data_IF_230293006967
#
_entry.id   IF_230293006967
#
_cell.length_a   1.000
_cell.length_b   1.000
_cell.length_c   1.000
_cell.angle_alpha   90.00
_cell.angle_beta   90.00
_cell.angle_gamma   90.00
#
_symmetry.space_group_name_H-M   'P 1'
#
loop_
_entity.id
_entity.type
_entity.pdbx_description
1 polymer ?
#
# COMPACT_ATOMS: atom_id res chain seq x y z
N UNK A 1 -16.53 5.80 3.12
CA UNK A 1 -15.47 5.91 2.56
C UNK A 1 -15.36 5.58 1.18
N UNK A 2 -15.05 6.22 0.37
CA UNK A 2 -14.94 6.51 -0.53
C UNK A 2 -14.23 5.10 -1.31
N UNK A 3 -14.66 4.43 -3.01
CA UNK A 3 -14.22 3.06 -3.37
C UNK A 3 -12.68 3.36 -3.44
N UNK A 4 -12.27 2.22 -3.01
CA UNK A 4 -10.76 2.61 -3.31
C UNK A 4 -10.60 2.18 -4.66
N UNK A 5 -9.57 2.91 -5.29
CA UNK A 5 -8.65 3.07 -6.57
C UNK A 5 -7.62 1.92 -6.60
N UNK A 6 -8.04 0.85 -7.87
CA UNK A 6 -6.93 0.29 -8.31
C UNK A 6 -5.52 0.21 -7.59
N UNK A 7 -5.22 -0.83 -6.85
CA UNK A 7 -3.88 -0.80 -6.09
C UNK A 7 -4.18 0.15 -4.39
N UNK A 8 -5.11 0.66 -4.71
CA UNK A 8 -4.78 1.94 -3.51
C UNK A 8 -5.56 1.00 -2.03
N UNK A 9 -4.62 1.46 -0.71
CA UNK A 9 -4.25 1.10 0.33
C UNK A 9 -5.84 1.50 0.90
N UNK A 10 -6.65 0.01 1.65
CA UNK A 10 -7.53 0.13 1.95
C UNK A 10 -7.80 0.20 3.61
N UNK A 11 -6.57 -0.17 4.26
CA UNK A 11 -6.63 0.08 5.66
C UNK A 11 -4.96 0.02 5.86
N UNK A 12 -4.71 1.44 6.66
CA UNK A 12 -3.21 1.50 7.38
C UNK A 12 -3.02 0.94 9.15
N UNK A 13 -2.63 0.63 9.30
CA UNK A 13 -2.08 -0.29 10.47
C UNK A 13 -1.69 1.22 11.40
N UNK A 14 -2.19 1.78 12.33
CA UNK A 14 -1.35 2.55 13.01
C UNK A 14 0.16 1.91 13.87
N UNK A 15 0.93 2.98 14.62
CA UNK A 15 2.18 2.50 15.23
C UNK A 15 1.40 1.60 16.55
N UNK A 16 0.15 1.77 16.99
CA UNK A 16 -0.40 1.40 18.26
C UNK A 16 -1.22 -0.27 17.59
N UNK A 17 -1.30 -0.70 16.36
CA UNK A 17 -1.46 -1.80 15.56
C UNK A 17 -3.12 -1.76 15.44
N UNK A 18 -3.75 -0.20 15.53
CA UNK A 18 -5.28 -0.30 14.95
C UNK A 18 -5.45 0.11 13.61
N UNK A 19 -6.10 -0.72 13.15
CA UNK A 19 -6.48 -0.61 11.92
C UNK A 19 -7.65 0.80 11.50
N UNK A 20 -6.58 1.40 10.58
CA UNK A 20 -7.38 3.02 10.03
C UNK A 20 -7.91 2.71 8.78
N UNK A 21 -9.19 2.84 8.50
CA UNK A 21 -9.50 2.66 7.43
C UNK A 21 -9.93 3.70 6.37
N UNK A 22 -9.27 3.74 4.98
CA UNK A 22 -8.81 4.53 3.95
C UNK A 22 -9.75 4.83 3.07
N UNK A 23 -10.04 3.66 2.02
CA UNK A 23 -11.39 3.35 1.79
C UNK A 23 -11.70 2.13 1.73
N UNK A 24 -12.91 1.67 0.75
CA UNK A 24 -13.98 0.52 0.67
C UNK A 24 -13.53 -0.45 -0.17
N UNK A 25 -13.52 -1.54 -0.29
CA UNK A 25 -13.44 -2.59 -1.33
C UNK A 25 -14.61 -2.46 -1.92
N UNK A 26 -14.93 -1.68 -2.76
CA UNK A 26 -16.76 -2.07 -3.59
C UNK A 26 -17.66 -2.70 -2.37
N UNK A 27 -17.75 -2.08 -1.33
CA UNK A 27 -18.88 -2.63 -0.58
C UNK A 27 -18.22 -3.77 0.51
N UNK A 28 -17.32 -4.18 -0.07
CA UNK A 28 -16.74 -5.47 1.01
C UNK A 28 -15.57 -5.19 1.87
N UNK A 29 -15.11 -5.83 2.95
CA UNK A 29 -14.26 -5.42 4.02
C UNK A 29 -13.19 -5.77 3.28
N UNK A 30 -11.87 -4.52 4.10
CA UNK A 30 -10.46 -4.76 3.58
C UNK A 30 -9.80 -5.97 4.24
N UNK A 31 -9.45 -6.82 3.23
CA UNK A 31 -8.82 -8.17 3.68
C UNK A 31 -7.61 -7.87 4.61
N UNK A 32 -7.36 -9.10 5.14
CA UNK A 32 -6.79 -8.48 6.37
C UNK A 32 -5.37 -10.14 6.54
N UNK A 33 -5.06 -10.21 5.40
CA UNK A 33 -4.31 -11.59 4.51
C UNK A 33 -3.10 -11.01 4.39
N UNK A 34 -1.76 -12.28 4.40
CA UNK A 34 -0.49 -11.54 4.17
C UNK A 34 -0.32 -11.16 2.52
N UNK A 35 -1.33 -11.89 1.70
CA UNK A 35 -1.90 -11.60 0.35
C UNK A 35 -1.88 -10.62 -0.19
N UNK A 36 -2.59 -9.23 0.70
CA UNK A 36 -3.32 -8.40 0.29
C UNK A 36 -2.36 -7.27 1.24
N UNK A 37 -0.83 -7.78 2.06
CA UNK A 37 -0.44 -6.70 2.68
C UNK A 37 1.05 -6.39 2.83
N UNK A 38 1.42 -5.37 2.44
CA UNK A 38 2.55 -4.86 2.09
C UNK A 38 3.43 -3.87 3.43
N UNK A 39 3.92 -4.07 4.26
CA UNK A 39 4.54 -3.51 5.84
C UNK A 39 3.08 -3.26 6.69
N UNK A 40 2.40 -2.03 6.80
CA UNK A 40 1.38 -1.78 7.72
C UNK A 40 0.21 -1.46 7.00
N UNK A 41 0.23 -1.62 5.67
CA UNK A 41 -0.55 -1.15 4.55
C UNK A 41 -1.28 -2.95 3.95
N UNK A 42 -2.87 -2.54 3.98
CA UNK A 42 -3.58 -3.19 3.60
C UNK A 42 -4.11 -2.87 2.27
N UNK A 43 -4.47 -3.79 1.54
CA UNK A 43 -4.70 -3.30 -0.06
C UNK A 43 -6.05 -4.34 -0.50
N UNK A 44 -7.40 -3.90 -1.26
CA UNK A 44 -7.90 -4.44 -1.54
C UNK A 44 -7.96 -5.67 -2.95
N UNK A 45 -6.45 -5.64 -3.49
CA UNK A 45 -6.36 -6.57 -4.34
C UNK A 45 -4.88 -7.35 -3.61
N UNK A 46 -5.14 -8.62 -4.31
CA UNK A 46 -3.60 -9.37 -3.97
C UNK A 46 -2.12 -8.60 -4.66
N UNK A 47 -1.29 -7.87 -3.44
CA UNK A 47 -0.29 -7.49 -3.48
C UNK A 47 0.60 -8.86 -4.22
N UNK A 48 0.49 -10.03 -4.36
CA UNK A 48 1.70 -11.15 -4.54
C UNK A 48 1.62 -11.45 -5.97
N UNK A 49 0.59 -10.53 -6.85
CA UNK A 49 0.43 -10.54 -8.08
C UNK A 49 1.20 -9.29 -8.67
N UNK A 50 1.34 -8.35 -8.09
CA UNK A 50 1.97 -7.03 -8.77
C UNK A 50 3.68 -7.05 -8.89
N UNK A 51 4.21 -6.94 -9.72
CA UNK A 51 5.17 -7.05 -10.13
C UNK A 51 6.11 -6.63 -9.12
N UNK A 52 7.76 -7.04 -9.23
CA UNK A 52 8.62 -6.69 -8.36
C UNK A 52 9.09 -5.01 -9.01
N UNK A 53 9.58 -4.09 -8.38
CA UNK A 53 10.52 -2.83 -8.94
C UNK A 53 11.60 -3.37 -9.61
N UNK A 54 12.13 -2.48 -11.02
CA UNK A 54 13.11 -2.99 -11.38
C UNK A 54 14.26 -2.27 -11.23
N UNK A 55 14.11 -1.69 -9.83
CA UNK A 55 14.91 -1.05 -9.24
C UNK A 55 15.11 -0.22 -8.24
N UNK A 56 15.60 0.22 -7.74
CA UNK A 56 15.87 0.67 -5.91
C UNK A 56 15.10 2.40 -6.13
N UNK A 57 15.52 3.20 -7.57
CA UNK A 57 15.37 4.60 -7.54
C UNK A 57 13.50 4.50 -7.84
N UNK A 58 12.96 3.49 -8.19
CA UNK A 58 11.79 3.50 -8.41
C UNK A 58 10.73 3.70 -7.79
N UNK A 59 9.55 4.43 -7.61
CA UNK A 59 8.36 4.74 -6.94
C UNK A 59 7.70 3.32 -6.50
N UNK A 60 7.70 2.62 -5.32
CA UNK A 60 7.02 1.40 -5.04
C UNK A 60 5.69 1.79 -4.72
N UNK A 61 5.42 2.79 -3.75
CA UNK A 61 4.47 3.25 -3.05
C UNK A 61 4.39 4.37 -3.18
N UNK A 62 2.93 5.33 -3.70
CA UNK A 62 3.67 6.69 -3.88
C UNK A 62 2.67 7.75 -2.08
N UNK A 63 2.71 7.92 -1.19
CA UNK A 63 1.67 8.57 -0.76
C UNK A 63 1.05 9.91 -1.20
N UNK A 64 -0.56 9.43 -1.31
CA UNK A 64 -1.39 10.65 -2.42
C UNK A 64 -1.94 11.38 -0.97
N UNK A 65 -1.84 13.01 -1.57
CA UNK A 65 -2.91 13.10 -0.58
C UNK A 65 -4.62 13.71 -1.06
N UNK A 66 -5.60 12.65 -0.66
CA UNK A 66 -6.82 13.34 -1.25
C UNK A 66 -7.18 14.05 -0.12
N UNK A 67 -8.70 14.27 0.06
CA UNK A 67 -9.45 15.29 0.25
C UNK A 67 -9.51 15.28 1.73
N UNK A 68 -8.70 15.36 2.71
CA UNK A 68 -8.69 15.23 4.04
C UNK A 68 -8.09 13.89 4.45
N UNK A 69 -7.52 12.71 3.72
CA UNK A 69 -6.99 11.73 4.10
C UNK A 69 -6.01 11.23 3.77
N UNK A 70 -4.51 11.04 4.20
CA UNK A 70 -3.44 10.33 3.70
C UNK A 70 -3.83 9.14 2.99
N UNK A 71 -3.47 8.83 1.65
CA UNK A 71 -3.71 7.28 0.72
C UNK A 71 -2.43 7.01 0.57
N UNK A 72 -2.72 5.80 0.12
CA UNK A 72 -1.09 5.13 -0.29
C UNK A 72 -1.66 4.29 -1.63
N UNK A 73 -0.60 4.36 -2.66
CA UNK A 73 -0.82 3.89 -3.87
C UNK A 73 0.11 2.91 -4.04
N UNK A 74 -0.01 1.52 -4.37
CA UNK A 74 0.94 0.77 -4.66
C UNK A 74 1.34 0.35 -6.30
N UNK A 75 2.66 0.38 -6.66
CA UNK A 75 2.88 0.63 -8.29
C UNK A 75 3.67 -0.58 -8.06
N UNK A 76 4.56 -1.41 -7.47
CA UNK A 76 5.14 -2.10 -7.65
C UNK A 76 6.03 -2.32 -6.18
N UNK A 77 6.32 -4.33 -6.48
CA UNK A 77 7.00 -4.67 -4.97
C UNK A 77 8.07 -4.66 -4.83
N UNK A 78 8.68 -4.70 -3.58
CA UNK A 78 9.85 -4.83 -3.07
C UNK A 78 10.43 -5.87 -1.96
N UNK A 79 11.61 -5.96 -1.87
CA UNK A 79 11.66 -7.10 -0.43
C UNK A 79 11.75 -6.45 0.54
N UNK A 80 12.42 -5.15 0.70
CA UNK A 80 12.10 -3.95 1.98
C UNK A 80 12.21 -2.69 1.30
N UNK A 81 11.08 -1.87 2.08
CA UNK A 81 10.80 -0.63 1.78
C UNK A 81 11.46 0.59 2.21
N UNK A 82 12.08 1.74 1.79
CA UNK A 82 12.64 3.06 2.53
C UNK A 82 11.70 3.81 2.25
N UNK A 83 11.37 4.79 3.66
CA UNK A 83 10.87 5.65 3.49
C UNK A 83 11.25 6.89 2.74
N UNK A 84 10.01 7.84 1.56
CA UNK A 84 11.08 9.22 1.47
C UNK A 84 9.57 10.28 1.67
N UNK A 85 9.73 11.43 1.79
CA UNK A 85 8.90 12.41 2.14
C UNK A 85 7.82 12.21 1.69
N UNK A 86 7.59 11.60 0.62
CA UNK A 86 6.15 11.71 -0.33
C UNK A 86 6.08 10.27 -0.69
N UNK A 87 6.52 9.33 -0.95
CA UNK A 87 6.47 8.02 -1.16
C UNK A 87 7.43 6.79 -0.33
N UNK A 88 7.69 5.64 -0.93
CA UNK A 88 8.61 4.62 -0.71
C UNK A 88 9.11 4.02 -2.10
N UNK A 89 10.15 3.80 -1.96
CA UNK A 89 11.07 2.94 -2.97
C UNK A 89 11.93 1.79 -2.65
N UNK A 90 12.24 0.77 -3.04
CA UNK A 90 13.06 -0.53 -2.41
C UNK A 90 14.23 -0.13 -1.98
N UNK A 91 14.64 -0.53 -0.71
CA UNK A 91 16.25 -0.71 -0.01
C UNK A 91 16.17 -1.53 -0.79
N UNK A 92 15.56 -3.19 -0.85
CA UNK A 92 16.00 -3.91 -1.73
C UNK A 92 15.22 -4.88 -2.68
N UNK A 93 15.25 -4.87 -3.44
CA UNK A 93 14.55 -6.19 -4.59
C UNK A 93 14.64 -7.19 -4.22
N UNK A 94 13.32 -8.06 -5.23
CA UNK A 94 12.68 -9.15 -4.85
C UNK A 94 14.01 -9.94 -5.92
N UNK A 95 14.64 -10.32 -5.53
CA UNK A 95 15.26 -11.57 -6.17
C UNK A 95 14.86 -12.92 -7.06
#
# INVERSE_FOLDING_TARGET
AESCDPYQACVLLSAEGRRVPLCSCAGRDCPNTDSHKIQSMYFCEDVSVVYACPDTDRVAIQIINGVGNIDFKLFCRCHTYEAHRSYFSCAELIG
#
